data_IF_243403186091
#
_entry.id   IF_243403186091
#
_cell.length_a   1.000
_cell.length_b   1.000
_cell.length_c   1.000
_cell.angle_alpha   90.00
_cell.angle_beta   90.00
_cell.angle_gamma   90.00
#
_symmetry.space_group_name_H-M   'P 1'
#
loop_
_entity.id
_entity.type
_entity.pdbx_description
1 polymer ?
#
# COMPACT_ATOMS: atom_id res chain seq x y z
N UNK A 1 17.89 -28.69 -14.06
CA UNK A 1 17.19 -27.64 -15.05
C UNK A 1 16.99 -25.99 -13.69
N UNK A 2 18.46 -25.08 -15.12
CA UNK A 2 18.78 -24.41 -14.65
C UNK A 2 18.00 -22.93 -14.83
N UNK A 3 17.58 -22.66 -13.68
CA UNK A 3 16.43 -21.51 -13.47
C UNK A 3 17.58 -20.01 -13.82
N UNK A 4 17.94 -19.28 -14.18
CA UNK A 4 18.74 -18.01 -14.31
C UNK A 4 17.82 -16.98 -13.57
N UNK A 5 17.50 -16.56 -12.23
CA UNK A 5 16.72 -16.03 -11.46
C UNK A 5 17.33 -14.72 -11.87
N UNK A 6 16.78 -13.55 -12.98
CA UNK A 6 17.35 -12.68 -13.89
C UNK A 6 17.40 -11.72 -12.69
N UNK A 7 18.95 -10.88 -11.89
CA UNK A 7 19.04 -9.89 -11.38
C UNK A 7 18.04 -9.02 -11.73
N UNK A 8 17.14 -8.80 -11.73
CA UNK A 8 15.77 -7.54 -11.68
C UNK A 8 16.29 -6.79 -10.41
N UNK A 9 16.72 -5.40 -10.52
CA UNK A 9 16.67 -4.73 -9.22
C UNK A 9 15.51 -4.79 -8.77
N UNK A 10 15.71 -5.33 -7.43
CA UNK A 10 14.53 -5.52 -5.91
C UNK A 10 13.74 -4.19 -6.12
N UNK A 11 12.35 -4.57 -6.47
CA UNK A 11 11.58 -3.32 -6.41
C UNK A 11 11.06 -2.61 -4.68
N UNK A 12 11.54 -1.78 -4.13
CA UNK A 12 10.63 -1.62 -3.02
C UNK A 12 9.39 -1.34 -2.71
N UNK A 13 9.09 -2.12 -1.17
CA UNK A 13 7.48 -2.15 -1.49
C UNK A 13 7.87 -1.56 0.13
N UNK A 14 6.91 -0.42 0.50
CA UNK A 14 6.42 -0.14 1.87
C UNK A 14 5.06 -0.24 2.29
N UNK A 15 5.08 -1.35 3.49
CA UNK A 15 4.04 -1.68 4.01
C UNK A 15 3.60 -1.18 5.23
N UNK A 16 2.34 0.11 5.50
CA UNK A 16 2.04 0.75 6.41
C UNK A 16 0.93 -0.08 7.31
N UNK A 17 1.05 -0.61 8.24
CA UNK A 17 0.46 -1.34 9.41
C UNK A 17 0.22 -0.53 10.31
N UNK A 18 -1.23 -0.47 10.54
CA UNK A 18 -1.81 0.64 11.68
C UNK A 18 -3.17 0.12 12.60
N UNK A 19 -3.34 -0.73 12.41
CA UNK A 19 -4.67 -1.47 13.42
C UNK A 19 -4.12 -2.51 13.80
N UNK A 20 -2.96 -3.36 13.26
CA UNK A 20 -2.29 -4.53 13.30
C UNK A 20 -3.67 -5.39 13.68
N UNK A 21 -2.99 -6.84 13.60
CA UNK A 21 -4.53 -7.71 14.09
C UNK A 21 -4.61 -8.71 12.33
N UNK A 22 -4.34 -8.06 11.31
CA UNK A 22 -4.03 -8.75 10.39
C UNK A 22 -2.99 -9.79 10.13
N UNK A 23 -3.11 -10.83 8.84
CA UNK A 23 -1.90 -12.13 8.44
C UNK A 23 -0.33 -11.07 8.22
N UNK A 24 0.14 -11.57 8.57
CA UNK A 24 1.65 -10.90 7.62
C UNK A 24 1.51 -11.29 6.36
N UNK A 25 1.90 -10.25 5.44
CA UNK A 25 1.71 -10.10 3.71
C UNK A 25 3.06 -10.20 3.24
N UNK A 26 3.98 -9.82 4.45
CA UNK A 26 5.91 -9.91 4.06
C UNK A 26 5.97 -11.01 3.15
N UNK A 27 5.74 -12.24 3.52
CA UNK A 27 6.20 -13.29 2.97
C UNK A 27 5.91 -13.60 1.18
N UNK A 28 4.37 -12.89 1.03
CA UNK A 28 3.69 -12.77 -0.20
C UNK A 28 4.34 -11.62 -1.47
N UNK A 29 4.90 -10.11 -0.58
CA UNK A 29 5.11 -9.66 -1.04
C UNK A 29 6.35 -10.02 -1.56
N UNK A 30 7.51 -10.41 -0.67
CA UNK A 30 8.68 -11.13 -1.42
C UNK A 30 8.68 -12.56 -2.18
N UNK A 31 7.62 -13.01 -2.51
CA UNK A 31 7.66 -14.17 -3.11
C UNK A 31 7.39 -13.46 -4.97
N UNK A 32 6.53 -11.79 -4.78
CA UNK A 32 6.28 -11.48 -5.93
C UNK A 32 7.73 -10.55 -6.10
N UNK A 33 8.68 -10.31 -5.88
CA UNK A 33 10.08 -9.89 -5.59
C UNK A 33 10.31 -8.65 -5.62
N UNK A 34 9.33 -8.19 -4.27
CA UNK A 34 9.89 -7.03 -3.45
C UNK A 34 11.22 -7.22 -2.48
N UNK A 35 11.51 -6.25 -2.14
CA UNK A 35 11.72 -5.84 -1.04
C UNK A 35 11.11 -5.12 0.19
N UNK A 36 10.88 -5.36 1.30
CA UNK A 36 9.51 -4.84 2.28
C UNK A 36 10.43 -4.07 3.19
N UNK A 37 9.78 -2.72 3.51
CA UNK A 37 9.92 -1.91 4.35
C UNK A 37 8.71 -1.82 5.17
N UNK A 38 8.47 -1.64 6.38
CA UNK A 38 7.70 -1.50 7.22
C UNK A 38 7.24 -0.64 8.09
N UNK A 39 6.43 0.37 8.16
CA UNK A 39 5.89 1.76 8.95
C UNK A 39 4.61 1.05 10.20
N UNK A 40 4.74 0.59 10.83
CA UNK A 40 3.43 1.18 12.05
C UNK A 40 2.75 2.34 11.98
N UNK A 41 2.74 3.10 11.59
CA UNK A 41 1.71 4.75 11.09
C UNK A 41 1.80 5.21 10.20
N UNK A 42 1.30 5.51 9.67
CA UNK A 42 1.50 6.94 8.23
C UNK A 42 2.66 7.49 8.73
N UNK A 43 2.50 8.56 9.67
CA UNK A 43 3.84 9.33 10.32
C UNK A 43 5.00 8.92 9.92
N UNK A 44 5.53 7.58 10.40
CA UNK A 44 6.70 6.81 9.80
C UNK A 44 7.14 6.61 8.76
N UNK A 45 5.64 6.15 7.85
CA UNK A 45 6.17 5.99 6.77
C UNK A 45 5.91 7.37 5.62
N UNK A 46 5.69 8.50 6.28
CA UNK A 46 6.30 9.79 5.55
C UNK A 46 7.32 10.28 5.69
N UNK A 47 7.66 9.68 6.86
CA UNK A 47 9.59 9.64 7.32
C UNK A 47 10.21 9.07 6.39
N UNK A 48 10.13 7.73 6.14
CA UNK A 48 10.42 6.63 5.02
C UNK A 48 10.43 7.35 3.56
N UNK A 49 9.48 8.02 3.12
CA UNK A 49 9.05 8.22 1.99
C UNK A 49 10.51 9.49 1.69
N UNK A 50 10.52 10.20 2.26
CA UNK A 50 12.11 11.44 2.93
C UNK A 50 13.19 10.59 2.23
N UNK A 51 13.29 9.30 2.27
CA UNK A 51 14.90 8.34 2.08
C UNK A 51 14.79 7.30 1.32
N UNK A 52 13.23 6.64 1.37
CA UNK A 52 12.89 6.06 0.57
C UNK A 52 12.11 6.57 -1.05
N UNK A 53 12.32 5.54 -2.00
CA UNK A 53 11.51 6.15 -3.10
C UNK A 53 10.99 4.40 -3.33
N UNK A 54 9.64 4.29 -2.59
CA UNK A 54 9.34 3.00 -3.21
C UNK A 54 8.68 2.69 -4.60
N UNK A 55 8.51 1.33 -4.87
CA UNK A 55 7.68 1.47 -6.35
C UNK A 55 6.05 1.08 -6.06
N UNK A 56 6.23 0.50 -4.93
CA UNK A 56 4.80 0.12 -4.29
C UNK A 56 4.50 0.12 -2.61
N UNK A 57 3.55 0.97 -2.58
CA UNK A 57 2.97 1.36 -0.83
C UNK A 57 1.87 0.52 -1.24
N UNK A 58 1.90 -0.47 0.26
CA UNK A 58 0.76 -1.03 0.77
C UNK A 58 -0.10 -0.51 2.04
N UNK A 59 -1.37 0.11 1.89
CA UNK A 59 -1.49 0.78 3.38
C UNK A 59 -2.80 0.21 3.75
N UNK A 60 -2.98 0.52 5.25
CA UNK A 60 -4.23 -0.05 5.73
C UNK A 60 -5.41 1.40 5.79
N UNK A 61 -6.89 1.39 4.82
CA UNK A 61 -7.42 2.49 5.69
C UNK A 61 -8.05 2.22 6.63
N UNK A 62 -7.39 3.02 7.59
CA UNK A 62 -8.50 3.11 9.04
C UNK A 62 -8.91 4.16 8.89
N UNK A 63 -10.84 4.29 8.68
CA UNK A 63 -11.65 5.31 9.17
C UNK A 63 -11.44 5.71 10.46
N UNK A 64 -11.49 6.86 11.01
CA UNK A 64 -11.08 7.27 12.42
C UNK A 64 -12.25 8.41 12.64
N UNK A 65 -13.43 8.30 12.97
CA UNK A 65 -14.51 9.40 13.13
C UNK A 65 -14.33 10.58 13.93
N UNK A 66 -13.42 10.18 14.85
CA UNK A 66 -13.04 11.26 15.68
C UNK A 66 -11.78 12.03 15.10
N UNK A 67 -11.50 12.33 14.06
CA UNK A 67 -10.69 13.62 13.18
C UNK A 67 -11.49 14.40 12.66
N UNK A 68 -12.15 15.70 13.45
CA UNK A 68 -13.13 16.03 13.24
C UNK A 68 -12.99 16.93 12.20
N UNK A 69 -11.26 17.15 11.26
CA UNK A 69 -11.15 17.67 10.04
C UNK A 69 -10.33 17.07 9.05
N UNK A 70 -10.25 15.88 9.12
CA UNK A 70 -9.61 14.91 8.54
C UNK A 70 -10.41 13.56 8.05
N UNK A 71 -10.64 12.59 6.93
CA UNK A 71 -11.43 11.42 6.82
C UNK A 71 -10.34 10.59 7.10
N UNK A 72 -8.92 10.79 6.97
CA UNK A 72 -7.98 9.56 7.18
C UNK A 72 -6.36 10.08 7.74
N UNK A 73 -5.50 9.81 8.38
CA UNK A 73 -4.27 9.89 8.39
C UNK A 73 -3.71 9.40 6.82
N UNK A 74 -4.27 8.46 6.21
CA UNK A 74 -4.00 8.23 4.96
C UNK A 74 -3.91 8.97 3.55
N UNK A 75 -4.80 10.55 3.88
CA UNK A 75 -4.80 11.08 2.69
C UNK A 75 -3.54 12.16 2.73
N UNK A 76 -2.85 12.32 3.83
CA UNK A 76 -1.53 12.79 3.79
C UNK A 76 -0.68 12.35 3.48
N UNK A 77 -0.44 10.98 3.36
CA UNK A 77 0.53 10.00 2.24
C UNK A 77 0.14 10.49 1.03
N UNK A 78 -1.30 10.03 0.80
CA UNK A 78 -1.75 9.99 -0.87
C UNK A 78 -1.21 11.27 -1.74
N UNK A 79 -1.48 12.62 -0.76
CA UNK A 79 -0.92 13.98 -1.17
C UNK A 79 0.17 14.18 -1.31
N UNK A 80 1.40 12.98 -0.79
CA UNK A 80 2.48 13.11 -1.13
C UNK A 80 3.10 12.14 -2.16
N UNK A 81 2.78 10.82 -2.28
CA UNK A 81 2.50 10.08 -2.82
C UNK A 81 2.35 10.18 -5.06
N UNK A 82 0.72 11.66 -4.67
CA UNK A 82 0.54 11.72 -5.83
C UNK A 82 1.47 12.45 -6.60
N UNK A 83 2.74 13.10 -6.18
CA UNK A 83 3.76 13.89 -6.74
C UNK A 83 4.93 12.90 -7.50
N UNK A 84 4.81 11.73 -6.77
CA UNK A 84 5.49 10.75 -7.40
C UNK A 84 5.06 9.63 -8.37
N UNK A 85 4.64 9.47 -9.64
CA UNK A 85 3.21 8.90 -10.12
C UNK A 85 4.03 7.66 -10.39
N UNK A 86 5.39 7.44 -10.21
CA UNK A 86 5.89 5.64 -10.30
C UNK A 86 5.72 5.20 -9.13
N UNK A 87 5.20 5.86 -7.63
CA UNK A 87 4.84 4.89 -6.47
C UNK A 87 3.47 4.15 -7.19
N UNK A 88 2.82 3.11 -7.16
CA UNK A 88 1.88 2.77 -6.58
C UNK A 88 1.19 2.42 -5.54
N UNK A 89 0.06 2.92 -5.11
CA UNK A 89 -0.79 2.54 -4.15
C UNK A 89 -1.95 1.51 -4.05
N UNK A 90 -1.95 0.28 -3.03
CA UNK A 90 -2.68 -0.51 -2.85
C UNK A 90 -3.01 -0.42 -1.64
N UNK A 91 -4.75 0.01 -1.55
CA UNK A 91 -5.30 0.32 -0.13
C UNK A 91 -5.87 -0.99 0.11
N UNK A 92 -5.77 -1.57 1.84
CA UNK A 92 -6.52 -2.33 2.56
C UNK A 92 -7.70 -1.61 2.89
N UNK A 93 -9.07 -2.06 3.18
CA UNK A 93 -10.25 -1.67 3.21
C UNK A 93 -11.09 -2.11 3.87
N UNK A 94 -11.72 -2.02 5.30
CA UNK A 94 -13.30 -2.74 5.72
C UNK A 94 -14.31 -2.40 4.48
N UNK A 95 -14.72 -3.31 4.34
CA UNK A 95 -16.16 -3.04 3.62
C UNK A 95 -17.09 -1.97 3.93
N UNK A 96 -17.37 -2.14 5.08
CA UNK A 96 -18.23 -0.83 6.04
C UNK A 96 -17.51 0.43 5.94
N UNK A 97 -16.47 0.64 5.97
CA UNK A 97 -15.59 1.77 5.24
C UNK A 97 -15.62 2.17 3.98
N UNK A 98 -16.34 1.43 2.89
CA UNK A 98 -16.02 1.29 1.52
C UNK A 98 -16.76 3.11 0.67
N UNK A 99 -18.03 3.51 1.57
CA UNK A 99 -18.17 4.81 1.39
C UNK A 99 -17.21 5.61 1.29
N UNK A 100 -16.36 6.42 2.54
CA UNK A 100 -15.74 7.22 2.97
C UNK A 100 -13.99 6.42 1.84
N UNK A 101 -13.78 5.33 1.78
CA UNK A 101 -13.07 5.47 0.73
C UNK A 101 -13.32 6.01 -1.08
N UNK A 102 -14.17 5.52 -1.23
CA UNK A 102 -14.75 6.37 -2.55
C UNK A 102 -14.25 7.85 -2.32
N UNK A 103 -14.84 8.51 -1.27
CA UNK A 103 -14.32 10.04 -1.33
C UNK A 103 -12.50 10.46 -1.38
N UNK A 104 -12.13 9.05 -0.60
CA UNK A 104 -10.89 9.24 -1.38
C UNK A 104 -10.52 9.05 -2.56
N UNK A 105 -11.01 8.11 -3.20
CA UNK A 105 -10.51 7.86 -4.55
C UNK A 105 -10.65 8.64 -5.50
N UNK A 106 -11.55 9.42 -5.06
CA UNK A 106 -12.30 10.36 -6.17
C UNK A 106 -11.11 11.98 -6.01
N UNK A 107 -10.47 11.99 -4.84
CA UNK A 107 -9.28 13.25 -4.72
C UNK A 107 -8.33 12.98 -5.02
N UNK A 108 -7.55 11.30 -4.65
CA UNK A 108 -6.09 10.71 -4.78
C UNK A 108 -6.31 9.74 -5.77
N UNK A 109 -5.65 9.41 -6.55
CA UNK A 109 -5.10 8.44 -7.88
C UNK A 109 -4.83 7.23 -6.77
N UNK A 110 -4.93 5.98 -6.59
CA UNK A 110 -5.00 4.95 -6.01
C UNK A 110 -4.79 3.80 -7.18
N UNK A 111 -3.54 2.98 -7.03
CA UNK A 111 -3.82 2.10 -8.09
C UNK A 111 -4.83 0.73 -8.11
N UNK A 112 -4.92 0.16 -6.61
CA UNK A 112 -5.74 -0.90 -6.05
C UNK A 112 -6.57 -0.82 -4.98
N UNK A 113 -7.57 -0.81 -4.72
CA UNK A 113 -8.29 -0.94 -3.25
C UNK A 113 -8.90 -2.82 -2.93
N UNK A 114 -8.33 -3.16 -2.07
CA UNK A 114 -8.65 -4.18 -1.81
C UNK A 114 -9.61 -4.12 -0.03
N UNK A 115 -10.80 -5.03 -0.57
CA UNK A 115 -11.53 -4.99 0.85
C UNK A 115 -11.00 -6.17 1.98
N UNK A 116 -11.24 -6.33 3.48
CA UNK A 116 -11.14 -7.21 3.65
C UNK A 116 -12.63 -8.45 3.84
N UNK A 117 -12.10 -9.47 4.03
CA UNK A 117 -11.13 -10.55 3.94
C UNK A 117 -9.99 -10.28 3.14
N UNK A 118 -8.86 -9.90 2.87
CA UNK A 118 -8.01 -10.11 1.97
C UNK A 118 -7.65 -11.36 1.47
N UNK A 119 -8.39 -11.61 -0.17
CA UNK A 119 -7.54 -12.58 -0.98
C UNK A 119 -5.98 -12.71 -1.52
N UNK A 120 -5.67 -13.38 -0.81
CA UNK A 120 -4.51 -13.44 -1.16
C UNK A 120 -3.45 -13.83 -2.88
N UNK A 121 -4.72 -14.30 -3.70
CA UNK A 121 -4.46 -14.37 -5.13
C UNK A 121 -4.48 -12.95 -6.17
N UNK A 122 -5.64 -12.21 -5.15
CA UNK A 122 -6.36 -11.18 -5.72
C UNK A 122 -4.94 -9.79 -5.23
N UNK A 123 -4.50 -9.51 -4.33
CA UNK A 123 -3.24 -9.46 -3.49
C UNK A 123 -1.84 -9.81 -4.68
N UNK A 124 -1.63 -10.68 -4.82
CA UNK A 124 -0.17 -11.25 -5.39
C UNK A 124 -0.57 -10.44 -7.15
N UNK A 125 -2.30 -10.71 -7.75
CA UNK A 125 -2.54 -10.16 -9.36
C UNK A 125 -2.15 -8.72 -9.29
N UNK A 126 -2.85 -7.40 -8.11
CA UNK A 126 -2.18 -6.66 -7.95
C UNK A 126 -0.90 -6.14 -7.64
N UNK A 127 -0.38 -6.77 -6.73
CA UNK A 127 1.33 -6.97 -6.90
C UNK A 127 2.27 -6.75 -8.37
N UNK A 128 1.69 -7.80 -9.01
CA UNK A 128 2.32 -7.90 -10.56
C UNK A 128 1.79 -6.80 -11.64
N UNK A 129 0.37 -6.48 -11.35
CA UNK A 129 0.51 -4.78 -12.09
C UNK A 129 0.61 -3.68 -11.78
N UNK A 130 1.25 -3.84 -10.06
CA UNK A 130 1.91 -2.80 -9.84
C UNK A 130 2.97 -3.03 -10.50
N UNK A 131 3.59 -3.73 -10.43
CA UNK A 131 5.26 -4.23 -11.07
C UNK A 131 4.94 -4.15 -12.53
N UNK A 132 4.09 -4.07 -13.08
CA UNK A 132 4.06 -3.99 -14.76
C UNK A 132 4.04 -2.53 -15.33
N UNK A 133 3.48 -1.86 -14.87
CA UNK A 133 3.43 -0.59 -15.39
C UNK A 133 4.29 0.80 -15.15
#
# INVERSE_FOLDING_TARGET
>A
MTHPAANSPKRLLLSIIELGGYPDFKPLYRQAGYEVESAASVRKALGLLKKLSPDVIVAEFNFQSDFRDRTSSLESLLAVVQRTPRTKVIVFYEKEHAHQLTRLTNQYPIHETLPFPIDTANLEQSLHRAAAG
#
